data_IF_206733844862
#
_entry.id   IF_206733844862
#
_cell.length_a   1.000
_cell.length_b   1.000
_cell.length_c   1.000
_cell.angle_alpha   90.00
_cell.angle_beta   90.00
_cell.angle_gamma   90.00
#
_symmetry.space_group_name_H-M   'P 1'
#
loop_
_entity.id
_entity.type
_entity.pdbx_description
1 polymer ?
#
# COMPACT_ATOMS: atom_id res chain seq x y z
N UNK A 1 9.04 -1.97 -0.06
CA UNK A 1 9.07 -2.94 1.23
C UNK A 1 10.46 -4.24 0.40
N UNK A 2 11.12 -4.26 1.47
CA UNK A 2 12.59 -4.81 1.49
C UNK A 2 12.12 -6.11 1.65
N UNK A 3 12.68 -6.97 0.81
CA UNK A 3 12.76 -8.84 0.32
C UNK A 3 12.13 -9.39 2.29
N UNK A 4 13.24 -8.67 2.96
CA UNK A 4 12.79 -9.42 4.32
C UNK A 4 11.21 -9.34 4.99
N UNK A 5 10.89 -7.92 4.65
CA UNK A 5 9.75 -7.24 5.48
C UNK A 5 8.81 -7.88 4.47
N UNK A 6 8.99 -8.47 3.41
CA UNK A 6 8.06 -9.21 2.21
C UNK A 6 7.99 -10.60 3.24
N UNK A 7 8.80 -11.13 3.09
CA UNK A 7 9.08 -12.59 3.88
C UNK A 7 7.97 -12.29 5.57
N UNK A 8 8.54 -11.58 6.11
CA UNK A 8 7.90 -11.22 7.66
C UNK A 8 6.26 -11.16 7.45
N UNK A 9 5.82 -10.30 6.26
CA UNK A 9 4.53 -10.36 5.87
C UNK A 9 3.52 -11.34 5.53
N UNK A 10 4.30 -12.23 4.62
CA UNK A 10 3.77 -13.78 4.34
C UNK A 10 3.92 -14.33 5.88
N UNK A 11 4.68 -14.69 6.84
CA UNK A 11 4.82 -15.19 7.99
C UNK A 11 3.78 -15.05 8.82
N UNK A 12 3.09 -13.65 8.64
CA UNK A 12 2.41 -13.13 9.29
C UNK A 12 0.79 -12.97 9.22
N UNK A 13 0.61 -13.66 8.12
CA UNK A 13 -0.85 -14.00 7.52
C UNK A 13 -1.70 -14.35 8.82
N UNK A 14 -2.96 -14.09 8.57
CA UNK A 14 -3.72 -14.46 10.05
C UNK A 14 -3.63 -13.20 11.21
N UNK A 15 -2.93 -13.09 11.13
CA UNK A 15 -2.27 -11.59 12.22
C UNK A 15 -2.55 -10.49 11.96
N UNK A 16 -2.68 -9.95 13.27
CA UNK A 16 -3.09 -8.21 12.82
C UNK A 16 -1.52 -7.74 12.94
N UNK A 17 -1.80 -6.44 12.72
CA UNK A 17 -0.67 -5.82 12.29
C UNK A 17 -0.72 -4.16 12.18
N UNK A 18 -0.06 -3.31 12.75
CA UNK A 18 -0.30 -1.92 13.24
C UNK A 18 1.29 -1.02 12.69
N UNK A 19 0.96 -0.17 12.37
CA UNK A 19 1.99 0.74 11.08
C UNK A 19 2.38 1.91 12.60
N UNK A 20 3.35 2.24 12.70
CA UNK A 20 4.06 3.34 13.60
C UNK A 20 4.06 4.58 12.09
N UNK A 21 3.73 4.63 10.91
CA UNK A 21 3.98 5.79 10.29
C UNK A 21 2.33 5.98 9.61
N UNK A 22 2.03 7.27 9.15
CA UNK A 22 0.68 7.31 8.22
C UNK A 22 0.86 6.14 6.79
N UNK A 23 0.18 5.04 6.90
CA UNK A 23 0.15 4.74 5.42
C UNK A 23 -0.60 5.35 4.19
N UNK A 24 0.44 5.94 3.28
CA UNK A 24 -0.43 6.39 1.74
C UNK A 24 -1.05 5.15 1.07
N UNK A 25 -2.00 5.10 0.55
CA UNK A 25 -2.72 4.27 -0.32
C UNK A 25 -3.14 4.74 -1.41
N UNK A 26 -3.75 4.38 -2.78
CA UNK A 26 -4.36 5.20 -3.60
C UNK A 26 -5.60 4.12 -4.17
N UNK A 27 -6.97 4.59 -4.74
CA UNK A 27 -7.48 3.88 -4.98
C UNK A 27 -7.68 3.32 -6.33
N UNK A 28 -6.08 4.38 -7.04
CA UNK A 28 -5.84 4.10 -8.78
C UNK A 28 -4.82 2.89 -8.55
N UNK A 29 -4.50 1.83 -9.16
CA UNK A 29 -3.76 0.59 -8.86
C UNK A 29 -2.87 0.90 -9.85
N UNK A 30 -2.74 1.87 -10.99
CA UNK A 30 -1.27 1.81 -11.62
C UNK A 30 -0.78 3.12 -10.58
N UNK A 31 -1.26 3.91 -9.73
CA UNK A 31 -0.63 4.78 -9.41
C UNK A 31 0.30 4.10 -8.12
N UNK A 32 0.10 2.86 -7.45
CA UNK A 32 0.30 2.29 -6.64
C UNK A 32 1.32 1.86 -7.14
N UNK A 33 1.01 0.61 -8.68
CA UNK A 33 2.31 0.13 -9.29
C UNK A 33 3.34 0.85 -9.29
N UNK A 34 3.31 2.16 -9.85
CA UNK A 34 4.15 3.51 -10.52
C UNK A 34 5.30 3.39 -9.09
N UNK A 35 4.46 3.99 -7.87
CA UNK A 35 5.30 3.65 -6.54
C UNK A 35 6.80 2.47 -6.76
N UNK A 36 5.67 1.23 -6.42
CA UNK A 36 6.76 -0.19 -6.87
C UNK A 36 7.58 0.28 -7.46
N UNK A 37 7.27 0.64 -9.11
CA UNK A 37 8.19 0.72 -10.12
C UNK A 37 9.83 1.61 -9.76
N UNK A 38 9.01 2.43 -9.25
CA UNK A 38 10.19 4.06 -8.68
C UNK A 38 10.92 3.18 -7.29
N UNK A 39 10.50 2.51 -6.46
CA UNK A 39 11.10 1.75 -5.72
C UNK A 39 12.39 0.78 -6.21
N UNK A 40 11.71 0.28 -7.38
CA UNK A 40 12.59 -0.97 -7.86
C UNK A 40 13.92 -0.35 -8.53
N UNK A 41 13.14 0.53 -9.32
CA UNK A 41 14.69 1.43 -9.88
C UNK A 41 15.83 2.32 -9.09
N UNK A 42 15.19 2.77 -7.77
CA UNK A 42 16.24 3.02 -6.83
C UNK A 42 16.88 1.67 -5.87
N UNK A 43 16.41 0.78 -5.95
CA UNK A 43 16.49 -0.10 -4.93
C UNK A 43 17.29 -1.56 -6.08
N UNK A 44 17.94 -2.10 -5.29
CA UNK A 44 18.50 -3.59 -6.66
C UNK A 44 17.66 -4.78 -5.53
N UNK A 45 17.14 -4.55 -4.93
CA UNK A 45 15.84 -5.72 -4.10
C UNK A 45 14.09 -5.47 -4.46
N UNK A 46 14.00 -6.71 -4.88
CA UNK A 46 12.46 -7.12 -4.57
C UNK A 46 11.93 -6.02 -4.18
N UNK A 47 11.03 -5.22 -4.98
CA UNK A 47 10.08 -4.15 -3.99
C UNK A 47 8.59 -4.96 -4.24
N UNK A 48 7.76 -5.20 -3.50
CA UNK A 48 6.39 -5.47 -3.52
C UNK A 48 5.11 -4.25 -3.09
N UNK A 49 4.12 -4.77 -3.47
CA UNK A 49 2.99 -3.93 -2.97
C UNK A 49 2.17 -4.58 -2.29
N UNK A 50 1.38 -3.76 -0.98
CA UNK A 50 0.14 -4.24 -0.30
C UNK A 50 -1.15 -3.97 -0.94
N UNK A 51 -2.08 -4.79 -1.36
CA UNK A 51 -3.71 -4.31 -1.15
C UNK A 51 -4.14 -4.13 0.38
N UNK A 52 -5.18 -2.91 0.23
CA UNK A 52 -5.84 -2.69 1.75
C UNK A 52 -8.05 -2.79 0.79
N UNK A 53 -8.09 -3.85 1.85
CA UNK A 53 -9.71 -3.81 1.53
C UNK A 53 -10.23 -3.26 2.92
N UNK A 54 -11.17 -2.11 2.96
CA UNK A 54 -11.59 -1.67 3.91
C UNK A 54 -12.92 -1.43 4.18
N UNK A 55 -14.04 -2.82 4.97
CA UNK A 55 -14.99 -2.46 5.14
C UNK A 55 -15.52 -1.53 6.39
N UNK A 56 -15.71 -0.47 6.29
CA UNK A 56 -15.67 0.47 7.30
C UNK A 56 -17.61 0.91 7.23
N UNK A 57 -18.18 0.10 8.32
CA UNK A 57 -19.58 -0.01 8.41
C UNK A 57 -19.74 1.45 9.11
N UNK A 58 -18.97 1.96 9.79
CA UNK A 58 -19.24 2.88 10.42
C UNK A 58 -18.42 4.66 10.37
N UNK A 59 -19.28 5.63 9.61
CA UNK A 59 -18.55 6.98 8.98
C UNK A 59 -17.93 7.45 10.00
N UNK A 60 -18.36 7.24 11.02
CA UNK A 60 -17.93 8.46 12.10
C UNK A 60 -16.35 8.22 12.76
N UNK A 61 -15.97 6.90 12.88
CA UNK A 61 -14.67 6.51 13.04
C UNK A 61 -13.40 6.39 12.50
N UNK A 62 -13.91 6.64 11.31
CA UNK A 62 -12.49 5.91 9.91
C UNK A 62 -11.12 6.41 10.43
N UNK A 63 -10.09 6.12 10.62
CA UNK A 63 -8.52 6.21 10.81
C UNK A 63 -8.06 6.28 9.79
N UNK A 64 -8.89 6.75 8.51
CA UNK A 64 -8.44 7.41 7.27
C UNK A 64 -9.00 8.59 6.46
N UNK A 65 -8.62 9.13 6.10
CA UNK A 65 -9.12 10.04 4.83
C UNK A 65 -8.81 10.18 3.30
N UNK A 66 -9.74 10.18 2.48
CA UNK A 66 -9.20 11.01 0.82
C UNK A 66 -8.81 12.32 1.08
N UNK A 67 -7.59 12.20 0.75
CA UNK A 67 -6.65 13.48 0.88
C UNK A 67 -6.57 14.30 -0.13
N UNK A 68 -7.71 14.35 -1.98
CA UNK A 68 -7.62 14.58 -2.82
C UNK A 68 -7.43 16.44 -3.23
N UNK A 69 -8.18 16.83 -2.32
CA UNK A 69 -8.40 18.55 -2.45
C UNK A 69 -7.09 18.94 -1.35
N UNK A 70 -5.87 18.20 -0.72
CA UNK A 70 -5.19 18.65 0.70
C UNK A 70 -3.69 17.99 0.01
N UNK A 71 -3.58 16.96 -0.83
CA UNK A 71 -2.61 16.39 -0.86
C UNK A 71 -1.57 17.04 -2.18
N UNK A 72 -0.41 17.34 -2.30
CA UNK A 72 0.23 18.34 -3.10
C UNK A 72 -0.25 17.94 -4.46
N UNK A 73 -0.26 16.46 -4.62
CA UNK A 73 -0.33 15.85 -6.20
C UNK A 73 -2.02 15.42 -6.28
N UNK A 74 -2.72 16.72 -5.41
CA UNK A 74 -4.53 16.73 -5.85
C UNK A 74 -4.86 15.54 -5.97
N UNK A 75 -5.92 15.35 -6.88
CA UNK A 75 -7.04 14.56 -6.77
C UNK A 75 -6.67 13.26 -8.07
N UNK A 76 -5.32 13.68 -8.37
CA UNK A 76 -4.69 12.88 -9.76
C UNK A 76 -4.58 11.53 -8.92
N UNK A 77 -4.19 11.23 -7.73
CA UNK A 77 -3.64 9.87 -6.99
C UNK A 77 -4.48 9.06 -6.34
N UNK A 78 -6.05 10.19 -5.90
CA UNK A 78 -6.82 9.64 -5.52
C UNK A 78 -6.77 8.90 -4.14
N UNK A 79 -5.42 9.74 -3.60
CA UNK A 79 -5.21 9.23 -2.18
C UNK A 79 -6.32 8.86 -0.61
N UNK A 80 -6.02 7.68 -0.25
CA UNK A 80 -6.73 7.35 1.15
C UNK A 80 -5.16 7.09 1.74
N UNK A 81 -5.13 8.41 3.04
CA UNK A 81 -4.11 8.25 4.14
C UNK A 81 -4.42 7.86 5.23
N UNK A 82 -3.97 6.52 6.08
CA UNK A 82 -4.39 5.80 6.83
C UNK A 82 -3.63 6.92 8.11
N UNK A 83 -4.03 7.16 9.55
CA UNK A 83 -3.27 7.47 10.64
C UNK A 83 -2.10 6.30 11.22
N UNK A 84 -1.39 7.53 11.55
CA UNK A 84 -0.34 6.31 12.67
C UNK A 84 -1.38 5.40 13.41
N UNK A 85 -0.59 3.93 13.99
CA UNK A 85 -0.98 3.56 15.03
C UNK A 85 -2.73 2.74 14.21
N UNK A 86 -3.05 2.96 12.67
CA UNK A 86 -4.38 2.01 12.26
C UNK A 86 -3.30 0.54 12.14
N UNK A 87 -4.99 0.00 12.39
CA UNK A 87 -4.46 -1.56 12.70
C UNK A 87 -5.02 -2.29 11.56
N UNK A 88 -4.92 -3.31 10.95
CA UNK A 88 -5.24 -4.02 9.83
C UNK A 88 -5.15 -5.82 10.15
N UNK A 89 -5.68 -6.61 9.46
CA UNK A 89 -6.09 -7.85 9.33
C UNK A 89 -5.18 -8.42 8.30
N UNK A 90 -4.24 -9.28 8.40
CA UNK A 90 -3.32 -10.03 7.16
C UNK A 90 -4.11 -11.08 6.72
N UNK A 91 -4.75 -10.78 5.39
CA UNK A 91 -6.15 -12.33 5.24
C UNK A 91 -5.04 -13.24 3.98
N UNK A 92 -4.14 -12.55 3.57
CA UNK A 92 -3.84 -13.71 2.12
C UNK A 92 -2.52 -12.54 1.72
N UNK A 93 -1.87 -13.10 1.17
CA UNK A 93 -0.30 -13.00 0.06
C UNK A 93 -0.50 -13.61 -1.11
N UNK A 94 -0.70 -12.54 -2.56
CA UNK A 94 -0.42 -13.21 -3.51
C UNK A 94 0.34 -12.65 -4.32
N UNK A 95 1.33 -13.32 -5.15
CA UNK A 95 2.69 -12.64 -6.26
C UNK A 95 2.29 -12.19 -7.02
N UNK A 96 2.08 -11.05 -7.46
CA UNK A 96 1.96 -10.30 -9.35
C UNK A 96 3.19 -10.54 -9.23
N UNK A 97 3.28 -10.80 -10.62
CA UNK A 97 4.04 -10.51 -11.40
C UNK A 97 4.05 -9.25 -12.16
N UNK A 98 5.00 -7.70 -11.46
CA UNK A 98 4.78 -6.98 -12.89
C UNK A 98 5.77 -7.13 -13.31
N UNK A 99 5.55 -7.78 -15.18
CA UNK A 99 6.22 -7.72 -16.34
C UNK A 99 6.78 -6.19 -16.21
N UNK A 100 7.92 -6.42 -16.29
CA UNK A 100 8.25 -5.40 -16.71
C UNK A 100 8.75 -5.73 -18.28
N UNK A 101 7.14 -4.70 -18.94
CA UNK A 101 7.51 -4.67 -20.76
C UNK A 101 8.38 -4.06 -20.90
N UNK A 102 9.93 -4.69 -20.77
CA UNK A 102 10.77 -3.67 -21.79
C UNK A 102 10.68 -3.90 -23.14
N UNK A 103 10.15 -2.55 -23.90
CA UNK A 103 10.44 -2.15 -24.74
C UNK A 103 11.48 -1.94 -25.71
N UNK A 104 12.20 -3.26 -26.26
CA UNK A 104 13.29 -2.59 -27.14
C UNK A 104 13.19 -1.92 -28.40
#
# INVERSE_FOLDING_TARGET
MSSDEIKQFRKSVGSIISLNSFLSTSLKREVAQGFVRQSMESCSSSSGSVGVTCDSEDNNRRPFAQIDGLSYYGGGEREILFMVGSIFRLEHTSEDKLVADVKI
#
